data_IF_619670393983
#
_entry.id   IF_619670393983
#
_cell.length_a   1.000
_cell.length_b   1.000
_cell.length_c   1.000
_cell.angle_alpha   90.00
_cell.angle_beta   90.00
_cell.angle_gamma   90.00
#
_symmetry.space_group_name_H-M   'P 1'
#
loop_
_entity.id
_entity.type
_entity.pdbx_description
1 polymer ?
#
# COMPACT_ATOMS: atom_id res chain seq x y z
N UNK A 1 29.40 -8.53 -31.58
CA UNK A 1 27.97 -8.59 -30.64
C UNK A 1 26.95 -8.36 -31.04
N UNK A 2 26.42 -9.84 -31.25
CA UNK A 2 24.60 -10.01 -31.46
C UNK A 2 23.86 -8.98 -30.74
N UNK A 3 22.83 -8.52 -31.25
CA UNK A 3 21.67 -7.75 -30.30
C UNK A 3 21.07 -8.94 -29.08
N UNK A 4 21.30 -10.61 -29.76
CA UNK A 4 20.94 -11.11 -28.87
C UNK A 4 21.63 -11.41 -27.34
N UNK A 5 22.66 -10.99 -27.68
CA UNK A 5 23.89 -11.13 -26.10
C UNK A 5 23.70 -10.24 -25.54
N UNK A 6 23.01 -9.12 -25.34
CA UNK A 6 22.82 -7.57 -24.74
C UNK A 6 21.62 -7.56 -23.87
N UNK A 7 20.52 -8.41 -24.49
CA UNK A 7 18.70 -8.56 -23.77
C UNK A 7 18.64 -9.68 -22.89
N UNK A 8 18.19 -9.93 -21.79
CA UNK A 8 17.91 -11.34 -21.22
C UNK A 8 17.03 -11.51 -22.09
N UNK A 9 17.61 -12.66 -21.91
CA UNK A 9 16.15 -13.84 -22.77
C UNK A 9 14.45 -13.53 -22.67
N UNK A 10 14.26 -13.05 -21.60
CA UNK A 10 12.71 -13.02 -21.04
C UNK A 10 12.31 -11.44 -21.24
N UNK A 11 13.04 -10.79 -21.99
CA UNK A 11 13.02 -9.37 -22.34
C UNK A 11 11.29 -9.12 -23.01
N UNK A 12 11.04 -9.89 -23.86
CA UNK A 12 9.97 -10.03 -24.56
C UNK A 12 8.20 -9.89 -23.66
N UNK A 13 8.51 -10.36 -22.33
CA UNK A 13 7.41 -9.78 -21.56
C UNK A 13 7.24 -8.50 -21.21
N UNK A 14 8.33 -7.81 -21.29
CA UNK A 14 8.64 -6.24 -20.97
C UNK A 14 8.12 -5.78 -22.03
N UNK A 15 8.30 -5.90 -23.80
CA UNK A 15 7.55 -5.81 -24.37
C UNK A 15 6.30 -5.67 -24.71
N UNK A 16 5.72 -6.75 -24.12
CA UNK A 16 4.37 -6.99 -24.39
C UNK A 16 3.55 -6.19 -23.24
N UNK A 17 4.05 -5.62 -22.71
CA UNK A 17 4.08 -4.48 -21.08
C UNK A 17 4.02 -3.00 -21.99
N UNK A 18 5.33 -2.86 -22.41
CA UNK A 18 5.12 -1.54 -23.59
C UNK A 18 4.04 -1.39 -24.66
N UNK A 19 3.78 -2.33 -25.25
CA UNK A 19 2.49 -2.69 -26.24
C UNK A 19 1.15 -2.17 -25.19
N UNK A 20 1.22 -3.08 -24.19
CA UNK A 20 -0.08 -2.64 -23.47
C UNK A 20 -0.41 -1.17 -22.64
N UNK A 21 0.94 -0.61 -22.18
CA UNK A 21 0.62 0.73 -21.98
C UNK A 21 0.46 1.84 -22.94
N UNK A 22 0.90 1.08 -24.64
CA UNK A 22 0.41 2.01 -25.42
C UNK A 22 -1.23 2.18 -25.87
N UNK A 23 -1.64 0.61 -25.67
CA UNK A 23 -2.65 0.34 -25.98
C UNK A 23 -3.79 1.24 -25.11
N UNK A 24 -3.36 1.35 -23.86
CA UNK A 24 -3.75 2.43 -23.08
C UNK A 24 -4.34 4.03 -23.04
N UNK A 25 -2.60 4.09 -23.44
CA UNK A 25 -2.73 5.81 -24.09
C UNK A 25 -3.59 6.28 -25.23
N UNK A 26 -3.73 5.42 -26.25
CA UNK A 26 -4.51 5.30 -27.58
C UNK A 26 -5.99 5.21 -26.97
N UNK A 27 -6.47 4.20 -26.04
CA UNK A 27 -7.64 4.13 -25.35
C UNK A 27 -8.26 5.75 -24.81
N UNK A 28 -7.37 5.58 -24.07
CA UNK A 28 -7.86 7.23 -23.24
C UNK A 28 -7.59 8.61 -24.19
N UNK A 29 -6.82 8.43 -25.00
CA UNK A 29 -6.89 9.50 -25.85
C UNK A 29 -7.88 9.21 -26.96
N UNK A 30 -8.28 8.04 -27.47
CA UNK A 30 -9.69 8.15 -28.04
C UNK A 30 -11.08 8.49 -27.04
N UNK A 31 -11.39 8.14 -25.74
CA UNK A 31 -12.45 8.25 -24.74
C UNK A 31 -12.06 9.71 -24.57
N UNK A 32 -11.37 10.70 -24.84
CA UNK A 32 -11.27 12.28 -24.67
C UNK A 32 -11.43 12.83 -26.20
N UNK A 33 -10.77 12.00 -27.40
CA UNK A 33 -11.96 12.25 -28.74
C UNK A 33 -13.19 12.40 -28.80
N UNK A 34 -13.32 11.40 -28.18
CA UNK A 34 -15.41 10.88 -28.48
C UNK A 34 -16.08 12.28 -27.33
N UNK A 35 -15.57 11.69 -26.09
CA UNK A 35 -15.93 13.14 -24.85
C UNK A 35 -15.94 14.95 -26.13
N UNK A 36 -14.95 15.20 -26.40
CA UNK A 36 -15.08 16.21 -27.25
C UNK A 36 -15.90 15.98 -28.55
N UNK A 37 -16.20 15.23 -29.12
CA UNK A 37 -17.09 15.58 -29.93
C UNK A 37 -18.77 15.46 -29.56
N UNK A 38 -18.97 14.35 -28.56
CA UNK A 38 -19.99 14.64 -27.91
C UNK A 38 -20.48 15.93 -26.93
N UNK A 39 -19.42 16.11 -26.15
CA UNK A 39 -19.64 17.89 -25.92
C UNK A 39 -19.38 19.32 -25.95
N UNK A 40 -19.25 19.32 -27.30
CA UNK A 40 -18.97 20.06 -29.03
C UNK A 40 -18.02 20.90 -28.45
N UNK A 41 -16.72 21.06 -27.83
CA UNK A 41 -15.51 21.50 -27.87
C UNK A 41 -14.60 21.69 -28.52
N UNK A 42 -15.22 22.58 -29.34
CA UNK A 42 -13.88 23.14 -30.66
C UNK A 42 -12.50 23.55 -29.82
N UNK A 43 -11.75 22.95 -31.08
CA UNK A 43 -10.64 23.32 -30.94
C UNK A 43 -10.44 24.91 -31.09
N UNK A 44 -9.51 25.73 -29.93
CA UNK A 44 -8.62 25.13 -29.49
C UNK A 44 -8.90 24.95 -27.87
N UNK A 45 -9.86 25.14 -27.39
CA UNK A 45 -10.35 24.93 -25.93
C UNK A 45 -9.88 23.82 -25.52
N UNK A 46 -9.08 23.61 -24.28
CA UNK A 46 -8.77 21.87 -23.41
C UNK A 46 -9.65 22.00 -22.78
N UNK A 47 -10.24 22.66 -22.03
CA UNK A 47 -11.47 22.56 -20.74
C UNK A 47 -12.64 23.42 -21.49
N UNK A 48 -14.02 23.13 -20.71
CA UNK A 48 -15.42 23.49 -20.94
C UNK A 48 -15.59 24.26 -19.46
N UNK A 49 -16.04 25.30 -19.51
CA UNK A 49 -16.76 25.83 -18.73
C UNK A 49 -17.72 25.74 -17.67
N UNK A 50 -18.49 25.00 -18.70
CA UNK A 50 -20.37 24.45 -18.79
C UNK A 50 -20.36 22.88 -18.64
N UNK A 51 -19.18 22.00 -18.93
CA UNK A 51 -19.55 20.91 -18.54
C UNK A 51 -18.50 20.19 -17.78
N UNK A 52 -18.07 20.08 -16.74
CA UNK A 52 -17.29 19.07 -15.43
C UNK A 52 -16.96 17.68 -15.68
N UNK A 53 -17.77 17.26 -16.76
CA UNK A 53 -17.65 15.57 -16.89
C UNK A 53 -16.22 15.71 -18.08
N UNK A 54 -16.47 16.44 -18.92
CA UNK A 54 -15.59 16.29 -19.86
C UNK A 54 -14.04 17.07 -18.92
N UNK A 55 -14.14 18.17 -18.46
CA UNK A 55 -12.80 18.51 -17.27
C UNK A 55 -12.21 17.40 -17.03
N UNK A 56 -13.00 16.45 -16.39
CA UNK A 56 -12.55 15.19 -15.27
C UNK A 56 -11.85 14.18 -16.23
N UNK A 57 -12.48 13.69 -17.70
CA UNK A 57 -12.31 13.08 -18.24
C UNK A 57 -10.78 13.74 -19.29
N UNK A 58 -10.71 14.74 -19.27
CA UNK A 58 -9.83 15.47 -20.05
C UNK A 58 -8.22 15.70 -18.76
N UNK A 59 -8.34 16.01 -17.78
CA UNK A 59 -7.57 15.85 -16.56
C UNK A 59 -7.03 14.27 -16.37
N UNK A 60 -8.03 13.12 -16.53
CA UNK A 60 -7.33 11.81 -16.55
C UNK A 60 -6.30 11.62 -17.27
N UNK A 61 -6.64 11.87 -18.91
CA UNK A 61 -5.80 11.73 -19.14
C UNK A 61 -4.56 12.55 -19.61
N UNK A 62 -4.71 13.81 -19.04
CA UNK A 62 -3.47 14.32 -18.57
C UNK A 62 -2.82 14.03 -17.71
N UNK A 63 -3.02 13.52 -16.83
CA UNK A 63 -2.36 13.21 -15.59
C UNK A 63 -1.20 12.03 -15.79
N UNK A 64 -1.97 10.92 -16.32
CA UNK A 64 -1.78 10.31 -17.86
C UNK A 64 -0.39 9.91 -18.21
N UNK A 65 -0.52 11.43 -19.33
CA UNK A 65 1.02 11.53 -19.84
C UNK A 65 1.95 12.46 -18.83
N UNK A 66 1.67 13.05 -18.05
CA UNK A 66 2.48 13.54 -16.76
C UNK A 66 3.23 12.71 -16.06
N UNK A 67 2.74 11.51 -15.84
CA UNK A 67 3.31 10.90 -15.17
C UNK A 67 3.98 9.48 -16.13
N UNK A 68 3.40 9.46 -17.36
CA UNK A 68 4.01 8.11 -18.43
C UNK A 68 5.29 8.41 -18.68
N UNK A 69 6.04 9.64 -18.77
CA UNK A 69 7.80 9.22 -19.06
C UNK A 69 8.05 8.51 -17.78
N UNK A 70 7.86 9.41 -16.78
CA UNK A 70 9.00 8.91 -15.60
C UNK A 70 8.87 7.45 -15.82
N UNK A 71 7.56 7.04 -16.07
CA UNK A 71 7.43 5.46 -15.57
C UNK A 71 8.19 4.51 -16.57
N UNK A 72 8.38 5.32 -17.80
CA UNK A 72 8.52 4.76 -18.54
C UNK A 72 10.32 4.57 -18.60
N UNK A 73 10.80 5.45 -17.97
CA UNK A 73 12.40 5.48 -17.45
C UNK A 73 12.61 4.40 -16.76
N UNK A 74 11.75 4.36 -15.46
CA UNK A 74 11.91 3.36 -14.03
C UNK A 74 11.68 1.69 -14.79
N UNK A 75 11.03 1.78 -15.44
CA UNK A 75 10.31 0.27 -16.22
C UNK A 75 11.46 -0.26 -16.91
N UNK A 76 11.93 0.57 -17.62
CA UNK A 76 13.18 0.31 -18.59
C UNK A 76 14.19 -0.02 -17.87
N UNK A 77 14.69 0.74 -16.72
CA UNK A 77 16.30 0.22 -16.20
C UNK A 77 15.38 -1.07 -15.50
N UNK A 78 14.43 -1.09 -14.67
CA UNK A 78 13.82 -2.37 -14.12
C UNK A 78 13.46 -3.15 -14.57
N UNK A 79 13.19 -3.37 -16.03
CA UNK A 79 13.31 -4.65 -17.30
C UNK A 79 14.48 -4.79 -17.92
N UNK A 80 16.01 -4.03 -17.65
CA UNK A 80 16.93 -4.67 -18.27
C UNK A 80 17.96 -5.44 -17.05
N UNK A 81 17.30 -5.42 -15.59
CA UNK A 81 17.62 -6.13 -14.60
C UNK A 81 16.74 -7.39 -14.31
N UNK A 82 15.73 -7.39 -14.00
CA UNK A 82 14.22 -8.01 -13.26
C UNK A 82 13.60 -8.51 -14.59
N UNK A 83 13.49 -8.69 -16.04
CA UNK A 83 12.26 -9.00 -17.02
C UNK A 83 11.33 -8.99 -16.54
N UNK A 84 10.65 -10.11 -15.64
CA UNK A 84 9.47 -11.44 -15.49
C UNK A 84 8.87 -9.79 -13.99
N UNK A 85 10.00 -9.31 -13.30
CA UNK A 85 9.21 -9.06 -11.98
C UNK A 85 8.74 -7.69 -12.56
N UNK A 86 9.17 -6.84 -13.38
CA UNK A 86 8.93 -5.29 -14.10
C UNK A 86 7.83 -5.75 -15.14
N UNK A 87 7.70 -6.84 -15.20
CA UNK A 87 6.47 -6.78 -16.36
C UNK A 87 5.16 -7.06 -15.72
N UNK A 88 5.40 -8.32 -14.49
CA UNK A 88 4.27 -8.27 -14.11
C UNK A 88 3.56 -6.67 -13.12
N UNK A 89 4.68 -6.56 -12.32
CA UNK A 89 4.55 -5.05 -11.84
C UNK A 89 3.79 -3.59 -12.95
N UNK A 90 4.87 -3.85 -14.09
CA UNK A 90 4.29 -3.16 -15.03
C UNK A 90 3.02 -2.95 -15.76
N UNK A 91 1.71 -4.57 -15.53
CA UNK A 91 0.91 -5.05 -16.14
C UNK A 91 -0.30 -4.47 -14.85
N UNK A 92 0.58 -4.52 -13.58
CA UNK A 92 -0.39 -3.65 -12.61
C UNK A 92 -0.62 -2.27 -12.63
N UNK A 93 0.16 -1.49 -12.62
CA UNK A 93 0.33 0.39 -13.25
C UNK A 93 -0.62 0.00 -14.15
N UNK A 94 -0.32 -0.98 -15.37
CA UNK A 94 -1.45 -0.27 -16.59
C UNK A 94 -2.83 -0.79 -16.14
N UNK A 95 -3.65 -1.83 -16.06
CA UNK A 95 -4.11 -1.97 -15.70
C UNK A 95 -4.97 -1.13 -14.40
N UNK A 96 -3.86 -0.62 -13.03
CA UNK A 96 -4.79 -0.08 -12.27
C UNK A 96 -5.02 1.31 -12.76
N UNK A 97 -4.15 2.17 -14.06
CA UNK A 97 -4.70 3.18 -14.85
C UNK A 97 -6.26 3.61 -15.43
N UNK A 98 -6.44 2.40 -15.87
CA UNK A 98 -7.96 2.27 -16.42
C UNK A 98 -8.96 2.44 -15.35
N UNK A 99 -8.74 1.90 -13.57
CA UNK A 99 -10.05 1.91 -13.06
C UNK A 99 -9.75 3.34 -12.46
N UNK A 100 -8.28 4.02 -12.26
CA UNK A 100 -8.49 5.63 -12.08
C UNK A 100 -9.50 6.19 -12.80
N UNK A 101 -8.72 6.45 -14.22
CA UNK A 101 -9.79 6.76 -15.61
C UNK A 101 -11.17 6.42 -15.01
N UNK A 102 -11.48 5.10 -15.48
CA UNK A 102 -13.27 5.36 -14.72
C UNK A 102 -13.60 5.57 -13.77
N UNK A 103 -12.96 5.62 -12.31
CA UNK A 103 -13.25 6.74 -11.22
C UNK A 103 -13.38 7.85 -11.45
N UNK A 104 -12.75 8.80 -12.49
CA UNK A 104 -12.87 9.99 -13.00
C UNK A 104 -14.17 10.41 -13.80
N UNK A 105 -14.54 9.16 -14.39
CA UNK A 105 -15.73 9.13 -15.29
C UNK A 105 -17.17 8.88 -14.55
N UNK A 106 -16.76 8.31 -13.42
CA UNK A 106 -17.76 7.84 -12.90
C UNK A 106 -18.57 8.86 -11.61
N UNK A 107 -17.55 10.04 -11.30
CA UNK A 107 -17.64 10.74 -10.09
C UNK A 107 -18.01 12.17 -10.44
N UNK A 108 -18.43 12.25 -12.12
CA UNK A 108 -18.96 13.68 -12.68
C UNK A 108 -20.37 14.21 -12.66
N UNK A 109 -20.27 13.95 -11.02
CA UNK A 109 -21.79 14.92 -10.69
C UNK A 109 -21.43 15.71 -10.46
N UNK A 110 -21.59 17.54 -10.46
CA UNK A 110 -21.16 18.86 -10.34
C UNK A 110 -21.44 18.65 -8.93
N UNK A 111 -20.79 19.37 -7.97
CA UNK A 111 -21.00 19.68 -6.89
C UNK A 111 -22.79 20.84 -6.78
N UNK A 112 -23.55 19.59 -7.06
CA UNK A 112 -24.91 20.61 -6.21
C UNK A 112 -24.62 20.94 -4.81
N UNK A 113 -24.57 21.85 -4.08
CA UNK A 113 -24.37 21.82 -2.82
C UNK A 113 -25.15 20.98 -2.15
N UNK A 114 -25.22 20.09 -1.55
CA UNK A 114 -25.71 18.62 -1.42
C UNK A 114 -26.10 18.68 0.33
N UNK A 115 -27.79 19.77 0.30
CA UNK A 115 -27.89 19.91 1.47
C UNK A 115 -28.94 18.64 1.44
N UNK A 116 -28.07 17.87 2.76
CA UNK A 116 -27.77 16.71 3.10
C UNK A 116 -29.56 16.69 3.88
N UNK A 117 -30.51 16.97 3.67
CA UNK A 117 -31.89 16.66 4.16
C UNK A 117 -31.60 15.18 4.50
N UNK A 118 -31.76 14.67 6.09
CA UNK A 118 -31.62 13.64 6.45
C UNK A 118 -32.90 13.23 6.06
N UNK A 119 -33.14 12.49 5.33
CA UNK A 119 -34.53 11.69 5.48
C UNK A 119 -34.18 10.47 5.50
N UNK A 120 -34.81 9.20 6.89
CA UNK A 120 -34.24 8.06 7.10
C UNK A 120 -35.36 7.37 6.01
N UNK A 121 -34.80 6.35 5.65
CA UNK A 121 -35.75 5.15 5.63
C UNK A 121 -34.77 4.42 4.17
N UNK A 122 -34.70 3.04 4.89
CA UNK A 122 -34.38 1.69 3.67
C UNK A 122 -33.12 1.71 3.16
N UNK A 123 -32.36 0.52 4.15
CA UNK A 123 -31.62 -0.48 2.97
C UNK A 123 -31.07 -0.26 1.88
N UNK A 124 -29.64 0.01 2.10
CA UNK A 124 -28.49 -0.38 1.43
C UNK A 124 -27.11 -0.45 1.46
N UNK A 125 -26.61 -2.04 0.88
CA UNK A 125 -25.70 -2.80 0.95
C UNK A 125 -24.52 -1.71 1.84
N UNK A 126 -24.16 -2.56 3.20
CA UNK A 126 -22.86 -1.96 3.46
C UNK A 126 -21.25 -2.00 2.57
N UNK A 127 -21.36 -1.29 1.91
CA UNK A 127 -20.03 -1.72 1.71
C UNK A 127 -19.08 -1.78 2.92
N UNK A 128 -18.01 -2.54 2.48
CA UNK A 128 -17.25 -3.01 3.80
C UNK A 128 -16.48 -1.99 3.52
N UNK A 129 -15.82 -1.22 4.43
CA UNK A 129 -14.58 -0.33 5.10
C UNK A 129 -13.17 -0.88 4.15
N UNK A 130 -13.45 -0.44 2.86
CA UNK A 130 -12.18 -0.36 1.56
C UNK A 130 -10.91 0.61 2.32
N UNK A 131 -9.58 -0.66 2.89
CA UNK A 131 -8.05 0.47 2.53
C UNK A 131 -8.22 1.18 1.80
N UNK A 132 -8.70 1.71 0.92
CA UNK A 132 -8.40 2.91 0.42
C UNK A 132 -9.76 4.20 0.17
N UNK A 133 -10.34 4.62 0.60
CA UNK A 133 -11.35 5.28 1.02
C UNK A 133 -10.40 6.82 1.82
N UNK A 134 -9.47 6.72 2.23
CA UNK A 134 -8.75 7.64 2.84
C UNK A 134 -8.01 8.36 1.45
N UNK A 135 -8.06 8.32 0.22
CA UNK A 135 -7.15 9.70 -0.25
C UNK A 135 -8.27 10.17 -1.03
N UNK A 136 -9.23 10.94 0.13
CA UNK A 136 -9.67 12.23 -0.73
C UNK A 136 -9.13 13.29 -0.19
N UNK A 137 -7.55 14.10 -1.56
CA UNK A 137 -7.21 14.80 -1.09
C UNK A 137 -7.95 16.27 -1.78
N UNK A 138 -8.53 17.03 -1.35
CA UNK A 138 -9.30 18.28 -1.89
C UNK A 138 -11.05 18.73 -1.27
N UNK A 139 -10.87 18.80 -0.04
CA UNK A 139 -11.40 20.19 0.10
C UNK A 139 -10.72 20.99 1.43
N UNK A 140 -10.64 22.43 1.02
CA UNK A 140 -9.53 22.97 2.00
C UNK A 140 -10.90 23.66 2.51
N UNK A 141 -11.72 22.45 3.87
CA UNK A 141 -12.57 23.70 4.89
C UNK A 141 -11.68 23.57 6.01
N UNK A 142 -11.21 24.42 6.12
CA UNK A 142 -10.98 24.90 7.88
C UNK A 142 -11.83 24.61 9.00
N UNK A 143 -11.82 23.22 9.08
CA UNK A 143 -12.55 22.79 10.30
C UNK A 143 -11.31 21.47 10.84
N UNK A 144 -10.40 22.07 11.47
CA UNK A 144 -9.74 21.01 12.00
C UNK A 144 -9.82 19.53 12.60
N UNK A 145 -10.63 18.64 11.86
CA UNK A 145 -11.03 17.47 12.56
C UNK A 145 -9.35 16.39 12.90
N UNK A 146 -9.02 16.65 14.40
CA UNK A 146 -7.53 16.49 14.53
C UNK A 146 -7.66 14.69 14.85
N UNK A 147 -8.60 13.92 15.01
CA UNK A 147 -9.14 12.71 15.02
C UNK A 147 -9.25 12.11 13.47
N UNK A 148 -9.34 12.20 12.80
CA UNK A 148 -9.65 11.81 10.98
C UNK A 148 -7.56 12.14 10.59
N UNK A 149 -7.11 13.68 10.79
CA UNK A 149 -6.05 13.38 10.51
C UNK A 149 -4.66 12.70 11.53
N UNK A 150 -5.20 12.05 12.80
CA UNK A 150 -4.38 11.24 13.76
C UNK A 150 -4.21 9.72 13.52
N UNK A 151 -5.53 9.53 12.72
CA UNK A 151 -5.68 8.16 11.98
C UNK A 151 -4.77 8.42 10.87
N UNK A 152 -5.62 9.20 9.67
CA UNK A 152 -4.33 8.95 8.56
C UNK A 152 -2.59 9.28 8.90
N UNK A 153 -2.29 9.83 10.18
CA UNK A 153 -1.01 9.94 10.08
C UNK A 153 -0.25 8.67 10.81
N UNK A 154 -1.04 8.37 11.79
CA UNK A 154 -0.66 6.70 12.72
C UNK A 154 -0.77 5.46 11.44
N UNK A 155 -1.57 5.48 10.22
CA UNK A 155 -1.33 4.85 9.25
C UNK A 155 -0.36 4.68 8.45
N UNK A 156 0.24 5.78 8.13
CA UNK A 156 1.26 6.40 6.92
C UNK A 156 2.27 6.03 8.07
N UNK A 157 2.63 6.46 9.25
CA UNK A 157 3.47 6.18 10.40
C UNK A 157 3.53 4.67 10.30
N UNK A 158 2.81 3.65 10.93
CA UNK A 158 2.93 2.53 11.06
C UNK A 158 3.03 1.39 9.56
N UNK A 159 2.49 2.10 8.65
CA UNK A 159 3.29 1.53 7.39
C UNK A 159 5.09 1.85 6.73
N UNK A 160 5.12 2.82 6.89
CA UNK A 160 6.71 3.13 7.11
C UNK A 160 7.41 2.07 7.86
N UNK A 161 7.33 2.61 8.88
CA UNK A 161 8.07 1.66 9.80
C UNK A 161 7.82 0.07 9.57
N UNK A 162 6.57 -0.61 9.11
CA UNK A 162 6.51 -2.11 8.59
C UNK A 162 8.06 -2.40 7.61
N UNK A 163 7.51 -0.93 6.19
CA UNK A 163 8.66 -1.35 5.01
C UNK A 163 9.91 -1.27 5.51
N UNK A 164 10.24 0.13 6.27
CA UNK A 164 11.62 -0.06 6.99
C UNK A 164 12.28 -1.56 7.88
N UNK A 165 11.20 -2.00 8.98
CA UNK A 165 11.93 -3.28 9.13
C UNK A 165 12.19 -4.21 7.78
N UNK A 166 11.30 -4.59 6.97
CA UNK A 166 11.15 -5.37 5.85
C UNK A 166 12.59 -5.11 4.22
N UNK A 167 12.42 -3.79 4.91
CA UNK A 167 13.56 -3.07 4.17
C UNK A 167 15.01 -3.50 4.46
N UNK A 168 15.12 -3.69 5.46
CA UNK A 168 16.50 -3.54 6.46
C UNK A 168 17.16 -5.30 5.96
N UNK A 169 16.01 -6.29 6.27
CA UNK A 169 16.01 -7.59 6.20
C UNK A 169 16.33 -8.21 4.88
N UNK A 170 15.53 -7.46 3.82
CA UNK A 170 16.06 -7.62 2.49
C UNK A 170 17.76 -7.44 2.07
N UNK A 171 18.03 -6.14 2.54
CA UNK A 171 19.61 -5.31 2.09
C UNK A 171 20.74 -6.36 2.72
N UNK A 172 20.15 -6.88 3.82
CA UNK A 172 20.87 -7.99 4.49
C UNK A 172 20.84 -9.47 3.86
N UNK A 173 19.87 -9.47 3.70
CA UNK A 173 19.76 -10.86 3.01
C UNK A 173 20.74 -11.05 1.48
N UNK A 174 20.58 -9.69 0.77
CA UNK A 174 21.33 -9.45 -0.68
C UNK A 174 22.72 -9.35 -0.14
N UNK A 175 23.25 -9.11 0.45
CA UNK A 175 24.45 -8.77 1.25
C UNK A 175 25.20 -9.52 1.64
N UNK A 176 24.55 -10.63 2.40
CA UNK A 176 25.31 -11.87 2.90
C UNK A 176 24.44 -14.01 2.34
N UNK A 177 24.66 -13.69 1.18
CA UNK A 177 23.85 -14.56 0.61
C UNK A 177 23.87 -16.04 0.92
N UNK A 178 25.02 -16.38 2.44
CA UNK A 178 26.13 -17.91 2.34
C UNK A 178 25.29 -18.10 3.57
N UNK A 179 24.91 -19.40 3.63
CA UNK A 179 24.08 -20.06 4.71
C UNK A 179 25.19 -20.18 5.60
N UNK A 180 26.64 -20.24 5.89
CA UNK A 180 27.52 -19.88 7.28
C UNK A 180 27.41 -18.28 7.86
N UNK A 181 27.40 -17.67 6.84
CA UNK A 181 27.46 -15.85 7.46
C UNK A 181 25.61 -15.24 7.97
N UNK A 182 24.70 -15.82 7.40
CA UNK A 182 23.43 -15.77 7.47
C UNK A 182 22.31 -17.01 6.94
N UNK A 183 22.09 -17.44 8.22
CA UNK A 183 21.46 -18.89 8.49
C UNK A 183 19.85 -18.30 7.92
N UNK A 184 18.92 -19.00 6.87
CA UNK A 184 17.72 -18.87 6.13
C UNK A 184 16.76 -18.86 8.05
N UNK A 185 16.87 -19.83 8.65
CA UNK A 185 16.04 -19.66 9.91
C UNK A 185 15.39 -18.60 10.58
N UNK A 186 16.60 -17.55 10.41
CA UNK A 186 16.77 -16.48 11.21
C UNK A 186 15.29 -15.47 9.99
N UNK A 187 15.13 -15.41 9.31
CA UNK A 187 13.53 -14.46 8.74
C UNK A 187 12.63 -15.71 9.43
N UNK A 188 12.37 -16.54 10.30
CA UNK A 188 11.29 -16.91 10.55
C UNK A 188 10.90 -16.37 12.06
N UNK A 189 11.65 -15.44 12.53
CA UNK A 189 11.63 -14.34 13.74
C UNK A 189 10.79 -13.28 12.64
N UNK A 190 10.99 -12.25 11.78
CA UNK A 190 10.42 -11.50 10.96
C UNK A 190 9.03 -11.98 10.42
N UNK A 191 9.30 -12.97 10.26
CA UNK A 191 7.55 -13.70 9.96
C UNK A 191 6.57 -13.70 10.90
N UNK A 192 7.30 -14.14 11.98
CA UNK A 192 6.30 -14.61 13.24
C UNK A 192 6.23 -13.10 13.92
N UNK A 193 6.76 -11.88 14.02
CA UNK A 193 6.54 -10.23 14.01
C UNK A 193 5.27 -10.29 13.24
N UNK A 194 5.27 -10.40 12.10
CA UNK A 194 4.40 -9.63 11.16
C UNK A 194 2.89 -10.34 11.01
N UNK A 195 3.09 -11.70 11.35
CA UNK A 195 1.93 -12.38 12.00
C UNK A 195 0.94 -11.57 13.16
N UNK A 196 2.21 -11.68 14.25
CA UNK A 196 1.48 -10.76 15.55
C UNK A 196 1.28 -9.39 14.95
N UNK A 197 1.53 -8.64 14.22
CA UNK A 197 1.28 -7.55 14.08
C UNK A 197 -0.11 -7.57 13.25
N UNK A 198 -0.45 -8.56 12.20
CA UNK A 198 -1.58 -8.62 11.55
C UNK A 198 -2.98 -8.97 12.54
N UNK A 199 -2.18 -9.99 13.34
CA UNK A 199 -3.37 -10.82 14.79
C UNK A 199 -3.42 -9.43 15.75
N UNK A 200 -2.45 -8.62 16.23
CA UNK A 200 -2.91 -7.36 17.46
C UNK A 200 -3.89 -6.29 16.61
N UNK A 201 -3.88 -6.00 15.49
CA UNK A 201 -3.95 -4.92 14.27
C UNK A 201 -5.75 -5.64 13.96
N UNK A 202 -6.31 -6.17 13.53
CA UNK A 202 -6.88 -7.16 13.10
C UNK A 202 -8.83 -6.95 14.40
N UNK A 203 -7.84 -6.77 15.57
CA UNK A 203 -9.13 -6.60 16.63
C UNK A 203 -9.35 -4.97 16.68
N UNK A 204 -10.61 -4.68 16.93
CA UNK A 204 -11.14 -3.12 16.59
C UNK A 204 -10.95 -3.35 18.41
N UNK A 205 -10.03 -1.66 18.79
CA UNK A 205 -10.47 -1.26 20.20
C UNK A 205 -11.90 -1.08 20.88
N UNK A 206 -12.90 -0.77 19.89
CA UNK A 206 -14.25 -1.06 20.31
C UNK A 206 -14.70 -2.77 21.07
N UNK A 207 -13.87 -3.62 20.05
CA UNK A 207 -13.78 -4.83 20.66
C UNK A 207 -13.41 -5.58 22.13
N UNK A 208 -12.59 -4.50 22.72
CA UNK A 208 -11.84 -4.89 23.54
C UNK A 208 -12.34 -4.01 25.20
N UNK A 209 -12.72 -2.69 25.04
CA UNK A 209 -13.72 -2.01 25.11
C UNK A 209 -14.99 -2.87 26.04
N UNK A 210 -15.83 -3.48 25.07
CA UNK A 210 -16.79 -4.39 25.48
C UNK A 210 -17.90 -3.58 24.62
N UNK A 211 -17.89 -2.67 23.84
CA UNK A 211 -18.62 -1.62 23.66
C UNK A 211 -19.83 -2.41 22.71
N UNK A 212 -19.24 -3.36 22.15
CA UNK A 212 -20.22 -4.49 21.05
C UNK A 212 -21.01 -5.07 21.69
N UNK A 213 -22.19 -4.74 21.02
CA UNK A 213 -23.82 -5.55 21.20
C UNK A 213 -24.24 -6.90 21.08
N UNK A 214 -23.39 -7.22 20.15
CA UNK A 214 -23.50 -8.83 19.19
C UNK A 214 -22.50 -9.61 19.91
N UNK A 215 -23.00 -10.55 20.43
CA UNK A 215 -22.54 -11.82 20.69
C UNK A 215 -22.24 -13.19 19.75
N UNK A 216 -21.15 -12.46 18.89
CA UNK A 216 -20.57 -13.72 18.22
C UNK A 216 -20.16 -14.59 19.07
N UNK A 217 -20.09 -15.78 18.07
CA UNK A 217 -19.50 -17.10 18.51
C UNK A 217 -17.85 -17.33 19.58
N UNK A 218 -16.88 -16.33 19.01
CA UNK A 218 -16.00 -15.79 20.16
C UNK A 218 -16.46 -14.72 20.47
N UNK A 219 -16.94 -14.36 21.39
CA UNK A 219 -17.13 -13.40 22.79
C UNK A 219 -16.54 -12.32 22.73
N UNK A 220 -16.75 -11.66 24.14
CA UNK A 220 -15.64 -10.71 23.93
C UNK A 220 -14.79 -11.26 24.81
N UNK A 221 -14.35 -12.25 25.24
CA UNK A 221 -13.47 -13.19 26.16
C UNK A 221 -12.49 -13.46 24.57
N UNK A 222 -12.67 -14.19 23.59
CA UNK A 222 -12.31 -14.33 22.40
C UNK A 222 -11.51 -13.46 21.82
N UNK A 223 -11.91 -12.36 21.97
CA UNK A 223 -11.08 -11.05 21.48
C UNK A 223 -9.98 -11.00 21.96
N UNK A 224 -10.08 -10.79 22.95
CA UNK A 224 -9.11 -10.37 24.60
C UNK A 224 -7.82 -11.91 24.49
N UNK A 225 -8.44 -12.99 24.17
CA UNK A 225 -7.36 -14.65 24.22
C UNK A 225 -6.53 -13.78 22.95
N UNK A 226 -7.45 -13.48 22.12
CA UNK A 226 -6.56 -13.58 20.21
C UNK A 226 -5.44 -12.32 20.75
N UNK A 227 -5.62 -11.22 20.73
CA UNK A 227 -5.20 -10.04 21.31
C UNK A 227 -3.65 -10.36 22.28
N UNK A 228 -4.02 -11.05 23.52
CA UNK A 228 -3.25 -11.76 24.18
C UNK A 228 -2.20 -12.52 23.37
N UNK A 229 -2.69 -13.72 22.49
CA UNK A 229 -1.84 -14.41 21.90
C UNK A 229 -1.05 -13.22 20.92
N UNK A 230 -1.39 -12.61 20.14
CA UNK A 230 -0.76 -11.57 19.53
C UNK A 230 0.15 -10.23 19.66
N UNK A 231 -0.13 -10.02 20.91
CA UNK A 231 1.24 -9.43 22.12
C UNK A 231 2.36 -10.88 22.75
N UNK A 232 2.15 -11.48 22.68
CA UNK A 232 3.07 -12.74 23.00
C UNK A 232 3.52 -13.16 22.15
N UNK A 233 3.32 -12.95 20.64
CA UNK A 233 3.72 -13.50 19.57
C UNK A 233 4.92 -12.60 19.43
N UNK A 234 4.67 -11.24 19.46
CA UNK A 234 5.08 -10.03 19.04
C UNK A 234 6.35 -9.89 20.27
N UNK A 235 6.46 -9.60 21.89
CA UNK A 235 7.21 -9.58 22.44
C UNK A 235 7.73 -10.82 22.44
N UNK A 236 7.86 -12.38 21.83
CA UNK A 236 8.54 -13.23 21.40
C UNK A 236 9.28 -13.13 20.74
N UNK A 237 8.76 -12.60 19.18
CA UNK A 237 9.90 -12.60 18.30
C UNK A 237 10.78 -11.26 18.72
N UNK A 238 10.91 -10.19 19.38
CA UNK A 238 11.52 -9.19 19.85
C UNK A 238 12.76 -9.82 20.72
N UNK A 239 12.25 -10.52 21.49
CA UNK A 239 13.24 -11.23 22.51
C UNK A 239 14.39 -12.66 21.67
N UNK A 240 13.17 -13.18 21.16
CA UNK A 240 14.38 -14.37 20.08
C UNK A 240 14.57 -13.25 19.22
N UNK A 241 14.94 -12.15 18.58
CA UNK A 241 15.92 -11.31 17.64
C UNK A 241 17.31 -10.95 18.47
N UNK A 242 16.75 -10.20 19.77
CA UNK A 242 18.30 -9.86 20.76
C UNK A 242 18.73 -11.15 21.15
N UNK A 243 18.04 -12.73 21.24
CA UNK A 243 18.78 -13.57 21.33
C UNK A 243 19.81 -14.05 20.18
N UNK A 244 19.23 -13.63 19.17
CA UNK A 244 19.79 -13.96 17.47
C UNK A 244 21.10 -12.75 17.69
N UNK A 245 20.89 -11.83 18.11
CA UNK A 245 22.34 -10.99 18.07
C UNK A 245 22.79 -10.95 18.39
N UNK A 246 22.97 -11.03 19.89
CA UNK A 246 23.98 -11.52 21.19
C UNK A 246 24.57 -12.72 21.03
N UNK A 247 23.65 -14.04 20.84
CA UNK A 247 24.34 -15.13 20.74
C UNK A 247 24.73 -15.98 19.68
N UNK A 248 23.97 -15.28 18.71
CA UNK A 248 24.65 -15.67 16.79
C UNK A 248 25.75 -15.07 16.54
N UNK A 249 25.93 -13.34 16.97
CA UNK A 249 26.64 -12.92 15.66
C UNK A 249 27.51 -11.85 17.24
N UNK A 250 27.52 -11.43 18.22
CA UNK A 250 28.08 -10.42 19.54
C UNK A 250 29.44 -11.52 20.33
N UNK A 251 28.64 -12.63 20.31
CA UNK A 251 29.75 -13.50 21.55
C UNK A 251 30.15 -14.80 20.85
N UNK A 252 29.76 -15.13 19.85
CA UNK A 252 30.50 -15.83 19.03
C UNK A 252 32.15 -15.46 18.32
N UNK A 253 32.77 -16.32 18.79
CA UNK A 253 34.26 -16.19 18.58
C UNK A 253 34.68 -16.14 17.32
N UNK A 254 33.71 -16.64 16.36
CA UNK A 254 33.87 -16.72 14.88
C UNK A 254 34.40 -14.87 14.58
N UNK A 255 35.92 -14.73 13.98
CA UNK A 255 36.18 -13.29 13.72
C UNK A 255 36.11 -13.31 12.41
N UNK A 256 35.36 -14.12 11.38
CA UNK A 256 35.04 -13.54 10.28
C UNK A 256 33.47 -13.34 9.84
N UNK A 257 32.23 -13.76 10.75
CA UNK A 257 31.16 -13.35 10.81
C UNK A 257 30.72 -11.99 10.79
N UNK A 258 30.84 -10.56 10.23
CA UNK A 258 30.30 -9.95 10.26
C UNK A 258 29.14 -9.70 11.65
N UNK A 259 28.80 -8.69 12.10
CA UNK A 259 27.55 -8.56 13.36
C UNK A 259 26.39 -7.44 12.90
N UNK A 260 26.20 -7.34 11.39
CA UNK A 260 25.36 -6.41 10.95
C UNK A 260 24.10 -8.06 10.69
N UNK A 261 23.96 -8.88 10.11
CA UNK A 261 23.28 -9.56 9.84
C UNK A 261 22.12 -9.74 11.35
N UNK A 262 22.62 -9.71 12.33
CA UNK A 262 22.19 -9.98 13.85
C UNK A 262 21.30 -8.68 13.79
N UNK A 263 22.11 -7.31 13.45
CA UNK A 263 21.69 -6.52 14.18
C UNK A 263 20.21 -5.63 13.22
N UNK A 264 20.03 -6.52 11.73
CA UNK A 264 19.29 -6.23 10.76
C UNK A 264 17.86 -7.19 11.22
N UNK A 265 18.23 -8.19 11.77
CA UNK A 265 17.13 -9.01 12.58
C UNK A 265 16.32 -8.46 13.70
N UNK A 266 17.27 -7.65 14.43
CA UNK A 266 16.60 -6.92 15.84
C UNK A 266 15.61 -6.22 15.52
N UNK A 267 16.16 -5.44 14.30
CA UNK A 267 15.53 -4.11 14.00
C UNK A 267 14.63 -4.09 12.93
N UNK A 268 14.64 -5.23 11.78
CA UNK A 268 13.46 -6.01 11.46
C UNK A 268 12.19 -6.08 12.73
N UNK A 269 12.12 -7.03 13.39
CA UNK A 269 11.38 -7.28 14.15
C UNK A 269 11.02 -5.71 15.64
N UNK A 270 12.12 -5.03 15.98
CA UNK A 270 11.43 -3.62 16.52
C UNK A 270 10.91 -2.76 15.68
N UNK A 271 10.72 -2.70 14.66
CA UNK A 271 10.15 -1.82 13.60
C UNK A 271 9.23 -2.47 13.49
N UNK A 272 9.18 -3.68 12.78
CA UNK A 272 7.82 -3.98 13.10
C UNK A 272 6.65 -4.17 14.29
N UNK A 273 7.19 -4.29 15.24
CA UNK A 273 6.60 -4.01 16.76
C UNK A 273 6.11 -2.57 16.98
N UNK A 274 7.07 -1.92 16.64
CA UNK A 274 6.70 -0.60 17.16
C UNK A 274 5.89 -0.14 15.46
N UNK A 275 5.69 -0.32 15.26
CA UNK A 275 4.81 -0.07 13.72
C UNK A 275 3.10 -0.75 14.27
N UNK A 276 3.28 -1.54 14.47
CA UNK A 276 1.83 -2.58 15.17
C UNK A 276 1.53 -1.41 16.37
N UNK A 277 1.94 -0.73 17.30
CA UNK A 277 1.71 -0.30 18.79
C UNK A 277 1.04 0.76 17.46
N UNK A 278 2.13 1.44 17.03
CA UNK A 278 1.57 2.91 16.47
C UNK A 278 -0.10 2.90 15.63
N UNK A 279 -0.08 1.99 14.79
CA UNK A 279 -0.93 1.62 14.10
C UNK A 279 -2.59 1.06 14.93
N UNK A 280 -2.25 0.88 16.53
CA UNK A 280 -3.15 0.21 16.73
C UNK A 280 -3.47 1.13 18.03
N UNK A 281 -2.80 1.69 18.73
CA UNK A 281 -2.78 3.05 19.43
C UNK A 281 -3.13 4.28 19.06
N UNK A 282 -2.42 4.53 18.02
CA UNK A 282 -2.52 5.89 16.96
C UNK A 282 -3.88 6.23 16.58
N UNK A 283 -4.76 4.74 16.28
CA UNK A 283 -5.92 5.07 15.50
C UNK A 283 -6.56 5.14 16.87
N UNK A 284 -7.87 6.12 16.57
CA UNK A 284 -8.94 6.80 17.23
C UNK A 284 -10.10 6.06 16.14
N UNK A 285 -11.02 5.17 16.90
CA UNK A 285 -12.09 4.43 16.71
C UNK A 285 -13.36 4.98 17.02
N UNK A 286 -13.26 6.25 16.53
CA UNK A 286 -14.05 6.86 16.74
C UNK A 286 -16.09 6.36 16.28
N UNK A 287 -16.20 5.44 17.21
CA UNK A 287 -17.88 5.20 17.18
C UNK A 287 -19.00 6.17 16.73
N UNK A 288 -19.33 6.67 15.63
CA UNK A 288 -20.16 7.16 15.04
C UNK A 288 -21.26 7.27 16.37
N UNK A 289 -21.45 7.86 17.53
CA UNK A 289 -22.28 7.99 18.63
C UNK A 289 -23.72 9.16 17.91
#
# INVERSE_FOLDING_TARGET
MTVENLLPANFGYAIFTYLYSFVMLMYLGLQVGSARKKYGVKYPTMYSDKEQVFNCIQRAHQNTLEVYPQWLVFQTIAALEYPIAASVLGVIWVTSRFSYAWGYYSGGKPAEPLKRSISEGSGQVRSMSGFLDGIRCGDCECNVDWGEKRNTIASIAAGVLFFTGWWIIIDAAIMYPKEEQFHHAYHTCGVIATIAFLMINAVSNGQVRGDSYSDGCLGQTGARVWLFIGFMLAFGSLIASMWILFGGFVVTDKKDLSVYPGIAVFFQNAFIFFGGLVFKFGRTEDLWQ
#
